data_IF_376594903235
#
_entry.id   IF_376594903235
#
_cell.length_a   1.000
_cell.length_b   1.000
_cell.length_c   1.000
_cell.angle_alpha   90.00
_cell.angle_beta   90.00
_cell.angle_gamma   90.00
#
_symmetry.space_group_name_H-M   'P 1'
#
loop_
_entity.id
_entity.type
_entity.pdbx_description
1 polymer ?
#
# COMPACT_ATOMS: atom_id res chain seq x y z
N UNK A 1 92.87 -4.55 39.41
CA UNK A 1 93.11 -4.80 40.66
C UNK A 1 91.65 -4.94 41.30
N UNK A 2 91.46 -6.02 41.79
CA UNK A 2 90.26 -5.89 42.73
C UNK A 2 88.42 -5.34 42.35
N UNK A 3 87.39 -6.06 41.72
CA UNK A 3 86.81 -7.48 42.56
C UNK A 3 85.51 -6.68 43.43
N UNK A 4 84.58 -7.85 43.51
CA UNK A 4 83.23 -7.80 44.14
C UNK A 4 81.93 -6.83 43.47
N UNK A 5 81.24 -7.33 42.62
CA UNK A 5 80.82 -8.60 42.35
C UNK A 5 79.46 -8.94 43.50
N UNK A 6 77.90 -8.47 42.80
CA UNK A 6 76.55 -8.60 43.38
C UNK A 6 75.72 -9.19 42.11
N UNK A 7 75.79 -10.67 41.70
CA UNK A 7 74.99 -11.44 40.59
C UNK A 7 73.63 -10.99 40.85
N UNK A 8 72.64 -10.10 39.88
CA UNK A 8 71.10 -10.13 39.85
C UNK A 8 70.81 -10.14 38.30
N UNK A 9 71.13 -10.41 37.60
CA UNK A 9 70.44 -11.19 36.48
C UNK A 9 70.80 -12.14 35.37
N UNK A 10 70.11 -13.11 35.21
CA UNK A 10 69.87 -14.08 34.14
C UNK A 10 70.87 -15.17 33.87
N UNK A 11 69.70 -16.13 33.13
CA UNK A 11 70.69 -17.65 32.58
C UNK A 11 70.74 -18.34 32.96
N UNK A 12 69.65 -19.42 33.66
CA UNK A 12 70.01 -20.57 33.68
C UNK A 12 68.32 -21.05 32.85
N UNK A 13 67.34 -21.25 31.66
CA UNK A 13 67.58 -21.92 31.07
C UNK A 13 66.28 -23.35 30.87
N UNK A 14 65.77 -23.08 29.68
CA UNK A 14 64.86 -24.17 29.70
C UNK A 14 64.42 -25.35 30.72
N UNK A 15 62.89 -25.39 30.64
CA UNK A 15 62.27 -26.64 30.82
C UNK A 15 60.83 -26.00 29.92
N UNK A 16 60.67 -26.51 28.27
CA UNK A 16 60.59 -27.85 27.88
C UNK A 16 58.53 -27.36 28.27
N UNK A 17 58.08 -27.52 26.42
CA UNK A 17 56.54 -27.73 26.08
C UNK A 17 55.94 -28.77 26.83
N UNK A 18 55.07 -28.17 27.94
CA UNK A 18 53.70 -29.11 27.93
C UNK A 18 52.49 -28.53 27.52
N UNK A 19 51.69 -29.05 26.51
CA UNK A 19 50.12 -29.44 26.40
C UNK A 19 49.50 -27.59 26.90
N UNK A 20 48.97 -27.12 25.96
CA UNK A 20 47.43 -26.50 25.92
C UNK A 20 47.04 -26.49 24.74
N UNK A 21 46.60 -27.62 24.36
CA UNK A 21 45.72 -27.89 23.63
C UNK A 21 44.06 -27.34 24.34
N UNK A 22 43.13 -27.02 23.57
CA UNK A 22 41.87 -26.86 23.89
C UNK A 22 41.49 -26.16 25.54
N UNK A 23 41.52 -24.59 25.20
CA UNK A 23 39.92 -24.14 25.53
C UNK A 23 40.02 -23.01 24.47
N UNK A 24 39.31 -23.55 23.74
CA UNK A 24 38.35 -22.94 22.42
C UNK A 24 37.00 -21.97 23.49
N UNK A 25 37.60 -21.10 24.02
CA UNK A 25 36.39 -19.86 24.51
C UNK A 25 35.17 -20.65 23.11
N UNK A 26 33.97 -20.90 23.50
CA UNK A 26 33.07 -21.69 22.87
C UNK A 26 32.30 -20.25 22.75
N UNK A 27 32.44 -19.42 22.39
CA UNK A 27 31.44 -17.71 22.34
C UNK A 27 29.88 -18.55 22.63
N UNK A 28 29.47 -19.11 23.68
CA UNK A 28 28.20 -19.63 23.27
C UNK A 28 27.33 -17.98 23.10
N UNK A 29 27.26 -18.11 21.74
CA UNK A 29 25.76 -17.13 21.32
C UNK A 29 24.75 -17.17 22.45
N UNK A 30 25.07 -16.47 23.42
CA UNK A 30 23.48 -16.29 24.63
C UNK A 30 22.37 -16.35 23.17
N UNK A 31 21.96 -17.38 22.39
CA UNK A 31 20.59 -17.51 22.10
C UNK A 31 19.55 -17.15 23.31
N UNK A 32 19.30 -15.92 23.93
CA UNK A 32 18.29 -15.49 24.46
C UNK A 32 17.13 -15.83 23.71
N UNK A 33 16.58 -17.23 24.42
CA UNK A 33 15.53 -17.90 23.72
C UNK A 33 14.24 -17.14 24.63
N UNK A 34 14.35 -15.96 24.89
CA UNK A 34 13.36 -15.48 25.17
C UNK A 34 12.61 -14.87 23.52
N UNK A 35 11.93 -15.25 23.37
CA UNK A 35 10.86 -15.24 22.16
C UNK A 35 10.29 -13.66 22.43
N UNK A 36 10.97 -13.15 21.26
CA UNK A 36 10.13 -11.78 20.81
C UNK A 36 9.49 -10.71 21.88
N UNK A 37 10.69 -10.10 22.56
CA UNK A 37 10.22 -9.03 24.08
C UNK A 37 9.58 -7.59 23.15
N UNK A 38 8.67 -7.90 22.38
CA UNK A 38 7.98 -6.69 21.53
C UNK A 38 6.82 -7.44 21.82
N UNK A 39 5.91 -6.57 23.00
CA UNK A 39 4.59 -6.88 23.26
C UNK A 39 3.91 -6.13 22.34
N UNK A 40 3.34 -6.70 21.07
CA UNK A 40 2.99 -6.38 20.07
C UNK A 40 1.33 -5.90 21.09
N UNK A 41 0.65 -5.03 20.99
CA UNK A 41 -0.86 -4.34 20.62
C UNK A 41 -1.91 -4.89 19.74
N UNK A 42 -1.50 -6.35 19.58
CA UNK A 42 -2.42 -7.19 18.47
C UNK A 42 -3.27 -7.84 19.42
N UNK A 43 -4.82 -7.85 19.18
CA UNK A 43 -5.78 -8.40 19.15
C UNK A 43 -5.39 -9.75 18.74
N UNK A 44 -5.40 -11.14 19.85
CA UNK A 44 -4.83 -12.93 19.30
C UNK A 44 -6.05 -13.04 19.05
N UNK A 45 -7.57 -12.65 19.35
CA UNK A 45 -8.81 -13.36 18.65
C UNK A 45 -9.40 -12.04 18.16
N UNK A 46 -9.56 -11.07 17.78
CA UNK A 46 -10.16 -10.56 16.86
C UNK A 46 -9.52 -9.67 16.03
N UNK A 47 -9.67 -9.56 14.52
CA UNK A 47 -8.79 -8.81 13.71
C UNK A 47 -9.33 -7.48 13.67
N UNK A 48 -8.92 -6.74 14.20
CA UNK A 48 -9.42 -5.40 14.28
C UNK A 48 -8.70 -4.63 13.23
N UNK A 49 -9.88 -4.00 12.43
CA UNK A 49 -9.22 -3.08 10.99
C UNK A 49 -9.96 -1.75 11.16
N UNK A 50 -8.65 -0.76 11.07
CA UNK A 50 -9.31 0.51 10.56
C UNK A 50 -9.64 0.69 9.46
N UNK A 51 -11.09 1.33 9.04
CA UNK A 51 -12.01 1.44 8.08
C UNK A 51 -12.74 2.68 7.79
N UNK A 52 -12.79 3.57 6.68
CA UNK A 52 -14.07 4.57 6.26
C UNK A 52 -15.53 3.74 6.62
N UNK A 53 -16.43 4.16 7.56
CA UNK A 53 -17.62 4.83 7.17
C UNK A 53 -18.71 4.11 5.83
N UNK A 54 -18.45 5.26 4.93
CA UNK A 54 -18.77 5.75 3.46
C UNK A 54 -17.75 5.37 2.32
N UNK A 55 -16.75 5.25 2.20
CA UNK A 55 -15.67 5.43 1.38
C UNK A 55 -15.82 4.18 0.11
N UNK A 56 -16.86 3.81 -0.83
CA UNK A 56 -16.80 2.84 -1.63
C UNK A 56 -15.86 3.21 -2.88
N UNK A 57 -15.35 2.68 -3.63
CA UNK A 57 -15.17 0.87 -3.29
C UNK A 57 -14.44 0.80 -2.13
N UNK A 58 -13.96 1.10 -1.33
CA UNK A 58 -12.72 0.45 -0.42
C UNK A 58 -13.73 -0.31 0.90
N UNK A 59 -14.49 1.01 1.49
CA UNK A 59 -15.17 0.48 2.70
C UNK A 59 -16.08 1.00 2.83
N UNK A 60 -17.00 0.20 3.78
CA UNK A 60 -18.35 0.80 4.52
C UNK A 60 -18.85 -0.06 5.82
N UNK A 61 -19.62 0.58 6.42
CA UNK A 61 -20.38 0.03 7.69
C UNK A 61 -21.07 -1.49 7.29
N UNK A 62 -21.99 -1.54 6.10
CA UNK A 62 -22.23 -2.24 5.41
C UNK A 62 -21.47 -3.51 4.61
N UNK A 63 -20.14 -3.49 4.89
CA UNK A 63 -19.36 -4.33 4.36
C UNK A 63 -19.49 -4.84 2.58
N UNK A 64 -19.73 -3.83 2.15
CA UNK A 64 -19.84 -4.01 0.70
C UNK A 64 -18.82 -3.79 0.01
N UNK A 65 -17.62 -3.20 0.55
CA UNK A 65 -16.14 -3.04 -0.11
C UNK A 65 -15.47 -3.78 -0.28
N UNK A 66 -14.49 -3.38 -1.60
CA UNK A 66 -13.10 -4.50 -1.55
C UNK A 66 -12.19 -4.77 -0.31
N UNK A 67 -11.86 -3.85 0.47
CA UNK A 67 -11.02 -3.74 1.54
C UNK A 67 -11.92 -4.75 2.91
N UNK A 68 -13.13 -4.61 2.53
CA UNK A 68 -14.60 -5.18 3.71
C UNK A 68 -14.03 -6.63 3.45
N UNK A 69 -14.39 -7.01 1.86
CA UNK A 69 -14.00 -8.62 1.43
C UNK A 69 -12.70 -8.86 1.63
N UNK A 70 -11.32 -8.26 1.62
CA UNK A 70 -9.91 -8.72 2.08
C UNK A 70 -9.95 -8.78 3.64
N UNK A 71 -10.50 -7.84 3.96
CA UNK A 71 -10.89 -8.35 6.13
C UNK A 71 -11.37 -9.58 6.13
N UNK A 72 -12.31 -9.81 5.41
CA UNK A 72 -13.44 -11.12 6.06
C UNK A 72 -12.33 -12.27 5.17
N UNK A 73 -12.20 -12.41 4.13
CA UNK A 73 -11.05 -12.96 3.93
C UNK A 73 -9.50 -13.41 5.19
N UNK A 74 -9.16 -12.08 5.31
CA UNK A 74 -8.36 -12.60 6.19
C UNK A 74 -8.12 -13.40 7.68
N UNK A 75 -9.72 -12.65 8.06
CA UNK A 75 -10.03 -12.60 9.85
C UNK A 75 -9.83 -14.61 9.32
N UNK A 76 -10.85 -14.68 8.48
CA UNK A 76 -11.40 -16.54 8.47
C UNK A 76 -9.91 -17.13 8.28
N UNK A 77 -8.82 -17.11 7.66
CA UNK A 77 -7.41 -17.66 7.64
C UNK A 77 -6.55 -17.77 8.64
N UNK A 78 -7.19 -16.29 9.46
CA UNK A 78 -6.16 -16.20 10.86
C UNK A 78 -7.35 -16.97 12.26
N UNK A 79 -8.72 -17.09 11.34
CA UNK A 79 -9.30 -17.95 12.59
C UNK A 79 -10.01 -17.23 13.70
N UNK A 80 -10.21 -15.50 12.95
CA UNK A 80 -10.26 -14.48 14.26
C UNK A 80 -11.70 -13.81 13.45
N UNK A 81 -12.15 -13.18 14.60
CA UNK A 81 -13.56 -12.39 14.64
C UNK A 81 -13.08 -11.25 13.90
N UNK A 82 -13.97 -10.79 13.17
CA UNK A 82 -13.80 -9.22 12.27
C UNK A 82 -14.28 -8.45 13.19
N UNK A 83 -13.98 -7.18 13.50
CA UNK A 83 -14.62 -5.94 13.71
C UNK A 83 -13.27 -4.46 13.15
N UNK A 84 -14.02 -3.74 13.28
CA UNK A 84 -14.10 -2.87 12.36
C UNK A 84 -13.87 -1.17 13.36
N UNK A 85 -12.89 -0.52 13.62
CA UNK A 85 -12.90 0.94 13.75
C UNK A 85 -13.12 2.10 12.93
N UNK A 86 -14.82 2.19 12.50
CA UNK A 86 -14.36 3.30 11.68
C UNK A 86 -14.35 4.71 11.76
N UNK A 87 -13.86 5.43 10.98
CA UNK A 87 -13.31 6.79 10.91
C UNK A 87 -12.79 7.06 9.23
N UNK A 88 -13.68 8.58 8.91
CA UNK A 88 -13.16 9.00 7.68
C UNK A 88 -11.76 8.88 7.91
N UNK A 89 -11.79 8.47 6.52
CA UNK A 89 -10.25 8.20 5.51
C UNK A 89 -10.01 9.72 5.05
N UNK A 90 -9.49 11.46 5.83
CA UNK A 90 -9.34 12.33 5.85
C UNK A 90 -7.88 12.68 6.74
N UNK A 91 -8.01 14.03 6.42
CA UNK A 91 -7.27 14.37 8.00
C UNK A 91 -7.32 13.52 9.14
N UNK A 92 -5.73 12.70 9.37
CA UNK A 92 -6.10 12.84 11.28
C UNK A 92 -6.37 11.09 10.97
N UNK A 93 -6.81 10.35 10.13
CA UNK A 93 -7.48 8.86 9.67
C UNK A 93 -6.01 8.37 10.82
N UNK A 94 -5.28 8.03 10.29
CA UNK A 94 -3.76 7.24 10.82
C UNK A 94 -4.09 7.78 12.44
N UNK A 95 -3.73 8.46 12.82
CA UNK A 95 -3.54 9.15 14.09
C UNK A 95 -4.74 9.07 14.82
N UNK A 96 -6.10 8.99 14.52
CA UNK A 96 -7.40 8.58 14.83
C UNK A 96 -7.78 7.27 15.21
N UNK A 97 -7.20 6.68 14.74
CA UNK A 97 -7.49 4.71 14.16
C UNK A 97 -6.07 4.04 14.93
N UNK A 98 -4.98 3.90 13.90
CA UNK A 98 -3.96 2.99 14.06
C UNK A 98 -3.41 3.26 15.16
N UNK A 99 -2.80 4.53 15.13
CA UNK A 99 -2.00 5.10 15.79
C UNK A 99 -2.93 5.13 17.37
N UNK A 100 -4.24 5.26 17.74
CA UNK A 100 -4.31 5.20 19.12
C UNK A 100 -5.02 3.64 19.43
N UNK A 101 -3.98 2.91 18.86
CA UNK A 101 -4.13 1.29 18.95
C UNK A 101 -5.89 1.02 19.30
N UNK A 102 -6.94 1.66 18.69
CA UNK A 102 -8.22 1.55 18.21
C UNK A 102 -8.05 0.04 17.53
N UNK A 103 -7.18 -0.05 16.37
CA UNK A 103 -7.40 -1.35 15.67
C UNK A 103 -5.62 -1.92 15.01
N UNK A 104 -5.69 -2.75 14.47
CA UNK A 104 -4.63 -3.33 14.36
C UNK A 104 -3.90 -3.31 12.72
N UNK A 105 -5.01 -3.02 11.85
CA UNK A 105 -4.87 -3.11 10.41
C UNK A 105 -5.15 -2.15 9.53
N UNK A 106 -4.45 -1.77 8.75
CA UNK A 106 -5.43 -0.76 7.62
C UNK A 106 -5.33 -1.48 6.29
N UNK A 107 -6.35 -1.64 5.60
CA UNK A 107 -6.35 -3.05 4.75
C UNK A 107 -5.66 -1.91 3.12
N UNK A 108 -5.98 -1.18 2.66
CA UNK A 108 -4.65 -0.60 1.58
C UNK A 108 -4.39 0.82 2.33
N UNK A 109 -3.01 0.46 1.87
CA UNK A 109 -2.01 2.01 2.13
C UNK A 109 -0.99 2.15 0.87
N UNK A 110 -0.52 2.96 0.48
CA UNK A 110 0.71 3.36 -0.70
C UNK A 110 2.36 3.09 -0.04
N UNK A 111 2.51 1.86 -0.95
CA UNK A 111 3.57 1.60 -0.24
C UNK A 111 4.98 3.04 -0.64
N UNK A 112 5.93 3.31 0.37
CA UNK A 112 6.69 4.56 0.93
C UNK A 112 5.81 5.73 1.39
N UNK A 113 4.49 5.50 1.96
CA UNK A 113 3.97 6.27 2.91
C UNK A 113 4.64 5.99 4.52
N UNK A 114 4.84 6.93 5.08
CA UNK A 114 5.86 6.73 6.39
C UNK A 114 5.02 6.84 7.28
N UNK A 115 3.63 6.87 7.15
CA UNK A 115 2.58 7.17 8.37
C UNK A 115 2.46 5.72 9.32
N UNK A 116 2.62 4.94 8.29
CA UNK A 116 2.20 3.41 8.87
C UNK A 116 3.77 2.36 8.29
N UNK A 117 4.19 1.53 8.96
CA UNK A 117 4.64 -0.10 8.75
C UNK A 117 4.11 -0.98 7.55
N UNK A 118 4.93 -0.56 6.32
CA UNK A 118 3.76 -1.10 5.39
C UNK A 118 4.06 -2.80 5.52
N UNK A 119 3.37 -3.65 4.93
CA UNK A 119 3.18 -5.13 4.50
C UNK A 119 4.14 -5.17 3.00
N UNK A 120 4.05 -6.28 2.94
CA UNK A 120 4.42 -6.42 1.18
C UNK A 120 3.59 -6.20 0.11
N UNK A 121 3.59 -5.24 -0.94
CA UNK A 121 2.23 -4.91 -1.89
C UNK A 121 1.57 -6.27 -2.19
N UNK A 122 0.57 -6.46 -1.92
CA UNK A 122 -0.49 -7.34 -2.44
C UNK A 122 -1.19 -6.71 -3.54
N UNK A 123 -1.41 -5.75 -4.52
CA UNK A 123 -2.05 -5.08 -5.89
C UNK A 123 -0.90 -3.76 -6.05
N UNK A 124 -0.55 -3.54 -7.52
CA UNK A 124 -0.43 -2.84 -8.28
C UNK A 124 -1.44 -2.10 -8.92
N UNK A 125 -1.40 -0.63 -9.52
CA UNK A 125 -2.88 -0.11 -9.87
C UNK A 125 -1.78 0.95 -10.29
N UNK A 126 -2.75 2.18 -10.96
CA UNK A 126 -2.62 3.20 -11.01
C UNK A 126 -3.23 4.31 -10.97
N UNK A 127 -3.09 5.67 -11.13
CA UNK A 127 -4.69 6.49 -11.50
C UNK A 127 -5.28 6.39 -13.05
N UNK A 128 -6.03 6.66 -13.84
CA UNK A 128 -6.54 6.33 -14.75
C UNK A 128 -7.27 7.80 -15.48
N UNK A 129 -7.46 7.41 -16.71
CA UNK A 129 -8.49 8.55 -17.23
C UNK A 129 -9.72 7.78 -17.49
N UNK A 130 -11.00 8.02 -17.14
CA UNK A 130 -11.87 7.94 -17.34
C UNK A 130 -12.91 8.61 -18.34
N UNK A 131 -13.60 8.31 -19.19
CA UNK A 131 -14.43 8.85 -20.38
C UNK A 131 -15.57 8.17 -21.06
N UNK A 132 -16.57 8.69 -21.15
CA UNK A 132 -17.38 8.14 -22.16
C UNK A 132 -17.19 7.26 -23.40
N UNK A 133 -17.24 6.01 -23.41
CA UNK A 133 -17.41 5.16 -24.74
C UNK A 133 -18.07 6.13 -26.13
N UNK A 134 -17.51 6.04 -26.75
CA UNK A 134 -17.47 6.61 -28.14
C UNK A 134 -17.24 8.35 -28.10
N UNK A 135 -16.41 8.63 -26.92
CA UNK A 135 -15.49 10.21 -27.19
C UNK A 135 -14.57 10.73 -27.84
N UNK A 136 -13.81 9.46 -28.16
CA UNK A 136 -12.27 9.55 -29.10
C UNK A 136 -11.38 9.94 -27.99
N UNK A 137 -11.61 9.37 -26.56
CA UNK A 137 -10.47 9.64 -26.26
C UNK A 137 -10.15 8.38 -24.58
N UNK A 138 -10.95 7.06 -25.66
CA UNK A 138 -10.65 5.72 -24.70
C UNK A 138 -9.04 5.44 -25.08
N UNK A 139 -8.23 5.90 -26.12
CA UNK A 139 -7.17 5.40 -26.08
C UNK A 139 -6.14 6.42 -25.73
N UNK A 140 -6.59 7.39 -24.93
CA UNK A 140 -5.32 8.55 -24.58
C UNK A 140 -4.65 7.79 -23.12
N UNK A 141 -3.85 7.59 -23.34
CA UNK A 141 -3.30 6.86 -22.38
C UNK A 141 -1.85 7.75 -21.43
N UNK A 142 -1.50 9.33 -22.23
CA UNK A 142 -0.89 10.28 -21.69
C UNK A 142 -1.56 11.24 -21.08
N UNK A 143 -1.15 12.32 -20.73
CA UNK A 143 -2.23 13.37 -20.04
C UNK A 143 -1.69 14.56 -20.93
N UNK A 144 -0.81 14.37 -21.11
CA UNK A 144 -0.05 14.95 -22.65
C UNK A 144 -0.66 15.06 -23.93
N UNK A 145 -1.55 14.00 -24.02
CA UNK A 145 -2.05 14.03 -25.47
C UNK A 145 -2.75 15.27 -26.11
N UNK A 146 -2.43 15.46 -27.62
CA UNK A 146 -3.37 16.30 -28.16
C UNK A 146 -4.70 16.73 -28.06
N UNK A 147 -5.48 15.38 -28.08
CA UNK A 147 -6.98 15.18 -28.29
C UNK A 147 -7.42 15.86 -26.36
N UNK A 148 -6.79 16.53 -25.40
CA UNK A 148 -7.19 16.56 -24.52
C UNK A 148 -7.13 18.24 -24.64
N UNK A 149 -6.62 18.54 -25.19
CA UNK A 149 -6.41 19.72 -25.31
C UNK A 149 -7.91 20.49 -25.35
N UNK A 150 -8.50 21.59 -24.94
CA UNK A 150 -9.73 22.42 -24.48
C UNK A 150 -10.90 21.34 -24.37
N UNK A 151 -10.17 20.21 -23.69
CA UNK A 151 -11.64 19.33 -22.72
C UNK A 151 -11.27 19.91 -21.53
N UNK A 152 -12.93 20.16 -20.61
CA UNK A 152 -13.26 19.94 -19.55
C UNK A 152 -13.21 18.79 -18.52
N UNK A 153 -11.79 18.82 -17.96
CA UNK A 153 -11.17 17.52 -17.43
C UNK A 153 -10.99 17.87 -15.87
N UNK A 154 -12.23 16.61 -15.32
CA UNK A 154 -11.85 17.02 -13.56
C UNK A 154 -11.00 16.22 -13.13
N UNK A 155 -10.50 16.64 -12.15
CA UNK A 155 -9.14 15.95 -11.25
C UNK A 155 -9.57 16.15 -9.81
N UNK A 156 -9.07 14.99 -9.25
CA UNK A 156 -9.21 15.14 -7.84
C UNK A 156 -8.05 16.30 -7.23
N UNK A 157 -8.32 17.78 -6.72
CA UNK A 157 -6.92 18.66 -6.52
C UNK A 157 -6.07 18.43 -4.79
N UNK A 158 -4.50 18.00 -5.19
CA UNK A 158 -3.95 17.79 -4.47
C UNK A 158 -3.50 15.99 -4.39
N UNK A 159 -4.26 15.29 -5.74
CA UNK A 159 -3.09 14.19 -6.22
C UNK A 159 -2.32 14.17 -6.87
N UNK A 160 -1.31 13.39 -7.19
CA UNK A 160 -0.44 13.13 -8.37
C UNK A 160 -0.95 14.00 -9.63
N UNK A 161 -1.89 13.32 -10.06
CA UNK A 161 -2.39 13.69 -11.56
C UNK A 161 -2.69 15.27 -11.31
N UNK A 162 -3.13 15.53 -10.81
CA UNK A 162 -3.21 17.11 -10.91
C UNK A 162 -1.39 17.95 -11.35
N UNK A 163 -0.69 18.08 -10.39
CA UNK A 163 0.67 17.90 -11.31
C UNK A 163 1.18 17.80 -12.73
N UNK A 164 1.11 16.32 -13.01
CA UNK A 164 0.86 15.57 -14.26
C UNK A 164 -0.06 16.97 -15.31
N UNK A 165 -1.13 16.91 -15.17
CA UNK A 165 -2.33 17.82 -15.68
C UNK A 165 -1.79 19.45 -16.05
N UNK A 166 -1.15 19.76 -14.93
CA UNK A 166 -0.21 21.28 -14.53
C UNK A 166 0.28 21.23 -16.02
N UNK A 167 1.59 20.50 -16.07
CA UNK A 167 3.02 20.45 -16.68
C UNK A 167 1.89 19.91 -18.11
N UNK A 168 0.83 19.33 -18.69
CA UNK A 168 0.36 19.20 -19.78
C UNK A 168 -0.61 20.56 -19.91
N UNK A 169 -0.19 21.50 -19.65
CA UNK A 169 -1.81 22.53 -19.72
C UNK A 169 -2.75 22.72 -19.22
N UNK A 170 -3.53 21.67 -18.50
CA UNK A 170 -4.92 21.35 -18.63
C UNK A 170 -5.92 21.91 -17.85
N UNK A 171 -4.95 22.65 -16.49
CA UNK A 171 -5.50 22.94 -15.32
C UNK A 171 -6.61 24.44 -15.54
N UNK A 172 -5.84 24.95 -16.84
CA UNK A 172 -6.77 26.31 -17.05
C UNK A 172 -8.82 26.13 -17.07
N UNK A 173 -8.63 25.00 -17.58
CA UNK A 173 -10.47 24.23 -18.12
C UNK A 173 -10.59 22.99 -16.74
N UNK A 174 -9.75 22.95 -15.98
CA UNK A 174 -10.27 21.55 -15.36
C UNK A 174 -11.07 21.91 -13.97
N UNK A 175 -12.02 21.01 -13.96
CA UNK A 175 -12.66 20.97 -12.75
C UNK A 175 -12.03 20.16 -11.54
N UNK A 176 -12.02 21.21 -10.68
CA UNK A 176 -11.45 20.36 -9.24
C UNK A 176 -12.67 19.60 -8.61
N UNK A 177 -12.24 18.70 -7.78
CA UNK A 177 -12.95 17.82 -6.89
C UNK A 177 -12.00 17.88 -5.52
N UNK A 178 -12.60 18.50 -4.32
CA UNK A 178 -11.83 18.28 -2.85
C UNK A 178 -11.25 16.63 -2.88
N UNK A 179 -9.80 16.46 -2.00
CA UNK A 179 -9.47 15.32 -1.58
C UNK A 179 -10.01 15.07 -0.18
N UNK A 180 -9.71 16.15 0.13
CA UNK A 180 -10.03 15.94 1.72
C UNK A 180 -11.50 16.43 2.00
N UNK A 181 -12.04 15.84 2.21
CA UNK A 181 -13.74 15.35 2.09
C UNK A 181 -14.03 14.61 3.58
N UNK A 182 -15.08 14.75 4.14
CA UNK A 182 -16.08 14.26 4.79
C UNK A 182 -17.13 13.05 4.21
N UNK A 183 -16.32 11.82 3.95
CA UNK A 183 -16.73 10.46 3.29
C UNK A 183 -18.14 10.43 3.79
N UNK A 184 -18.62 11.03 4.73
CA UNK A 184 -20.03 10.42 5.46
C UNK A 184 -20.83 10.89 4.89
N UNK A 185 -20.53 12.62 3.98
CA UNK A 185 -21.19 13.28 3.43
C UNK A 185 -21.59 13.45 1.58
N UNK A 186 -20.20 13.38 1.67
CA UNK A 186 -19.49 13.52 -0.08
C UNK A 186 -18.95 12.53 -0.46
N UNK A 187 -18.51 12.20 -1.60
CA UNK A 187 -17.50 11.72 -2.44
C UNK A 187 -17.45 12.29 -3.72
N UNK A 188 -16.43 12.19 -3.47
CA UNK A 188 -15.63 13.34 -5.01
C UNK A 188 -15.03 12.15 -6.20
N UNK A 189 -14.89 10.90 -6.31
CA UNK A 189 -15.14 10.39 -6.96
C UNK A 189 -16.49 9.77 -8.00
N UNK A 190 -17.68 9.39 -6.83
CA UNK A 190 -19.28 9.79 -7.51
C UNK A 190 -19.07 10.78 -8.00
N UNK A 191 -19.22 11.80 -7.41
CA UNK A 191 -19.53 13.29 -7.94
C UNK A 191 -18.81 13.71 -9.51
N UNK A 192 -17.64 12.98 -9.61
CA UNK A 192 -16.96 13.23 -10.79
C UNK A 192 -17.66 11.98 -11.91
N UNK A 193 -17.76 11.22 -11.65
CA UNK A 193 -18.32 10.34 -12.19
C UNK A 193 -19.51 10.56 -13.16
N UNK A 194 -20.47 11.19 -11.95
CA UNK A 194 -21.94 11.36 -12.17
C UNK A 194 -21.79 12.83 -13.08
N UNK A 195 -20.88 13.62 -13.21
CA UNK A 195 -20.56 14.67 -13.86
C UNK A 195 -19.80 14.39 -14.88
N UNK A 196 -19.25 13.61 -15.19
CA UNK A 196 -18.35 12.80 -16.27
C UNK A 196 -19.82 11.99 -17.74
N UNK A 197 -20.70 11.16 -16.60
CA UNK A 197 -21.99 10.34 -17.37
C UNK A 197 -22.64 11.60 -18.01
N UNK A 198 -23.33 13.29 -17.25
CA UNK A 198 -24.01 14.33 -17.49
C UNK A 198 -23.93 15.08 -18.39
N UNK A 199 -22.30 14.56 -19.03
CA UNK A 199 -21.91 15.28 -19.79
C UNK A 199 -21.11 16.73 -19.37
N UNK A 200 -21.18 17.15 -18.06
CA UNK A 200 -20.55 18.39 -17.64
C UNK A 200 -19.29 18.13 -17.15
N UNK A 201 -18.53 17.21 -17.40
CA UNK A 201 -17.24 17.28 -17.79
C UNK A 201 -16.38 16.12 -19.01
N UNK A 202 -15.69 16.24 -19.89
CA UNK A 202 -15.35 15.65 -21.47
C UNK A 202 -14.40 14.22 -20.49
N UNK A 203 -13.50 14.31 -19.88
CA UNK A 203 -12.91 13.22 -19.12
C UNK A 203 -12.75 13.39 -17.91
N UNK A 204 -12.38 12.18 -16.34
CA UNK A 204 -11.99 12.44 -15.63
C UNK A 204 -11.04 11.67 -15.46
N UNK A 205 -10.02 12.61 -14.37
CA UNK A 205 -8.82 11.63 -13.69
C UNK A 205 -9.11 11.20 -12.14
N UNK A 206 -8.92 9.87 -12.27
CA UNK A 206 -9.54 9.62 -10.98
C UNK A 206 -8.11 8.52 -10.61
N UNK A 207 -8.46 7.96 -8.97
CA UNK A 207 -7.75 6.73 -8.14
C UNK A 207 -7.94 5.42 -9.26
N UNK A 208 -7.33 4.29 -9.62
CA UNK A 208 -7.48 2.93 -10.42
C UNK A 208 -8.61 2.57 -9.87
N UNK A 209 -8.80 1.73 -8.44
CA UNK A 209 -9.95 1.31 -7.95
C UNK A 209 -11.01 1.88 -7.92
N UNK A 210 -11.02 3.26 -7.63
CA UNK A 210 -12.08 4.23 -7.92
C UNK A 210 -12.95 4.31 -9.59
N UNK A 211 -12.04 4.71 -10.18
CA UNK A 211 -11.97 4.75 -11.88
C UNK A 211 -12.55 3.04 -12.28
N UNK A 212 -12.32 1.94 -11.91
CA UNK A 212 -12.71 0.89 -12.14
C UNK A 212 -13.82 0.55 -11.84
N UNK A 213 -14.44 0.57 -10.26
CA UNK A 213 -15.37 0.30 -9.57
C UNK A 213 -16.30 1.03 -10.27
N UNK A 214 -16.61 2.49 -10.44
CA UNK A 214 -17.75 3.21 -10.61
C UNK A 214 -17.86 3.45 -12.34
N UNK A 215 -16.83 3.45 -12.79
CA UNK A 215 -17.28 2.81 -14.53
C UNK A 215 -17.76 1.48 -14.66
N UNK A 216 -17.38 0.64 -14.05
CA UNK A 216 -18.20 -0.89 -14.06
C UNK A 216 -19.48 -0.52 -13.80
N UNK A 217 -20.08 -0.08 -12.61
CA UNK A 217 -21.33 0.75 -12.08
C UNK A 217 -22.55 1.31 -13.17
N UNK A 218 -21.71 2.15 -14.15
CA UNK A 218 -22.27 3.00 -14.90
C UNK A 218 -22.76 2.28 -16.28
N UNK A 219 -21.49 1.91 -16.46
CA UNK A 219 -21.62 0.58 -17.78
C UNK A 219 -21.35 1.31 -19.00
N UNK A 220 -21.04 2.77 -18.88
CA UNK A 220 -20.76 3.21 -20.33
C UNK A 220 -19.60 3.73 -20.20
N UNK A 221 -18.80 4.19 -19.32
CA UNK A 221 -17.50 4.62 -19.51
C UNK A 221 -16.01 3.58 -19.39
N UNK A 222 -15.59 4.13 -20.23
CA UNK A 222 -13.86 3.80 -20.59
C UNK A 222 -12.88 4.07 -19.47
N UNK A 223 -12.16 3.00 -19.37
CA UNK A 223 -10.80 3.07 -18.02
C UNK A 223 -9.34 3.06 -18.58
N UNK A 224 -8.92 4.01 -18.47
CA UNK A 224 -7.16 4.34 -19.76
C UNK A 224 -6.23 4.15 -18.52
N UNK A 225 -5.74 3.26 -18.13
CA UNK A 225 -4.49 3.20 -16.80
C UNK A 225 -3.43 4.45 -17.37
N UNK A 226 -3.18 5.19 -16.70
CA UNK A 226 -1.75 6.12 -17.16
C UNK A 226 -1.07 5.26 -16.74
N UNK A 227 -0.35 4.97 -17.21
CA UNK A 227 0.89 4.13 -17.14
C UNK A 227 2.47 4.94 -17.93
N UNK A 228 2.16 5.28 -18.53
CA UNK A 228 3.12 6.05 -20.01
C UNK A 228 3.73 7.28 -19.43
N UNK A 229 2.99 8.25 -18.68
CA UNK A 229 3.72 9.46 -18.36
C UNK A 229 5.37 9.61 -17.88
N UNK A 230 5.57 10.50 -18.88
CA UNK A 230 7.39 10.47 -18.46
C UNK A 230 7.53 11.55 -17.96
N UNK A 231 6.37 12.54 -17.58
CA UNK A 231 7.02 14.39 -16.83
C UNK A 231 6.42 13.67 -15.54
N UNK A 232 7.23 14.79 -14.70
CA UNK A 232 5.94 14.75 -13.70
C UNK A 232 6.56 13.64 -11.95
N UNK A 233 5.17 13.70 -11.31
CA UNK A 233 5.03 12.48 -10.66
C UNK A 233 4.49 10.92 -11.09
N UNK A 234 5.01 10.21 -10.85
CA UNK A 234 4.62 8.96 -11.23
C UNK A 234 3.47 8.31 -10.76
N UNK A 235 2.14 7.81 -11.77
CA UNK A 235 0.98 7.76 -11.44
C UNK A 235 0.85 6.06 -10.86
N UNK A 236 1.92 5.49 -11.12
CA UNK A 236 1.89 3.82 -10.82
C UNK A 236 1.88 3.58 -9.07
N UNK A 237 0.78 3.22 -8.25
CA UNK A 237 1.49 2.46 -7.33
C UNK A 237 1.55 1.14 -6.17
N UNK A 238 2.30 0.38 -5.79
CA UNK A 238 1.61 -0.32 -4.84
C UNK A 238 1.12 -0.38 -3.82
N UNK A 239 -0.04 -0.96 -3.36
CA UNK A 239 -0.56 -0.99 -2.01
C UNK A 239 -0.34 -2.65 -1.31
N UNK A 240 0.00 -2.09 -0.25
CA UNK A 240 0.30 -2.77 0.84
C UNK A 240 -0.85 -2.81 1.92
N UNK A 241 -0.69 -3.55 2.99
CA UNK A 241 -1.68 -3.23 4.20
C UNK A 241 -0.42 -2.41 4.76
N UNK A 242 -1.42 -1.37 5.89
CA UNK A 242 -0.87 -0.76 6.99
C UNK A 242 -0.68 -1.59 8.37
N UNK A 243 0.64 -1.34 8.96
CA UNK A 243 0.15 -1.75 10.74
C UNK A 243 1.24 -0.66 11.42
N UNK A 244 1.15 -1.01 12.77
CA UNK A 244 1.93 0.24 13.61
C UNK A 244 3.84 -0.59 13.22
N UNK A 245 4.67 0.41 13.16
CA UNK A 245 6.05 0.10 13.16
C UNK A 245 6.73 -0.58 14.14
N UNK A 246 6.19 -1.13 15.67
CA UNK A 246 6.47 -1.90 16.64
C UNK A 246 5.86 -3.27 15.89
N UNK A 247 4.85 -3.56 15.68
CA UNK A 247 4.06 -4.70 15.20
C UNK A 247 4.76 -5.75 14.13
N UNK A 248 6.09 -6.19 13.94
CA UNK A 248 7.11 -6.68 13.74
C UNK A 248 6.57 -8.40 13.40
N UNK A 249 6.20 -9.09 14.08
CA UNK A 249 5.21 -10.10 13.80
C UNK A 249 4.25 -10.32 13.35
N UNK A 250 3.63 -9.30 13.50
CA UNK A 250 2.06 -8.76 13.26
C UNK A 250 2.05 -8.96 11.46
N UNK A 251 3.29 -8.09 10.99
CA UNK A 251 3.88 -7.86 9.67
C UNK A 251 4.16 -9.00 9.03
N UNK A 252 4.86 -10.04 9.79
CA UNK A 252 5.46 -11.20 9.33
C UNK A 252 4.12 -12.07 8.82
N UNK A 253 2.83 -11.88 10.08
CA UNK A 253 2.14 -12.91 9.91
C UNK A 253 1.14 -12.46 8.24
N UNK A 254 0.56 -11.55 8.32
CA UNK A 254 0.30 -10.58 7.23
C UNK A 254 0.45 -11.22 5.92
N UNK A 255 2.11 -10.65 5.57
CA UNK A 255 3.30 -10.79 4.43
C UNK A 255 3.10 -12.54 4.29
N UNK A 256 2.94 -13.33 4.95
CA UNK A 256 2.87 -14.74 4.35
C UNK A 256 1.17 -15.23 4.42
N UNK A 257 0.17 -14.27 4.67
CA UNK A 257 -1.36 -14.54 4.36
C UNK A 257 -1.03 -13.84 2.92
N UNK A 258 -0.74 -12.68 2.61
CA UNK A 258 -0.66 -12.03 1.35
C UNK A 258 -0.23 -13.24 0.41
N UNK A 259 1.04 -13.68 0.40
CA UNK A 259 1.69 -14.65 -0.20
C UNK A 259 0.93 -15.46 -0.68
N UNK A 260 0.36 -16.92 0.46
CA UNK A 260 -0.19 -17.93 0.73
C UNK A 260 -1.99 -17.62 0.09
N UNK A 261 -2.36 -16.31 -0.53
CA UNK A 261 -3.86 -16.01 -0.86
C UNK A 261 -3.56 -15.34 -1.90
N UNK A 262 -2.55 -15.26 -2.51
CA UNK A 262 -2.72 -14.20 -3.75
C UNK A 262 -3.51 -14.22 -4.93
N UNK A 263 -3.77 -15.36 -4.77
CA UNK A 263 -5.20 -15.66 -6.11
C UNK A 263 -6.75 -15.17 -5.81
N UNK A 264 -6.83 -15.54 -4.37
CA UNK A 264 -8.35 -14.86 -3.84
C UNK A 264 -8.59 -13.56 -3.61
N UNK A 265 -6.79 -12.99 -3.24
CA UNK A 265 -6.78 -11.51 -3.44
C UNK A 265 -6.98 -11.09 -5.01
N UNK A 266 -6.51 -11.19 -6.04
CA UNK A 266 -6.54 -10.88 -7.12
C UNK A 266 -8.21 -11.07 -7.48
N UNK A 267 -8.88 -12.63 -7.14
CA UNK A 267 -10.09 -12.57 -7.07
C UNK A 267 -10.98 -11.09 -7.04
N UNK A 268 -11.11 -11.16 -5.86
CA UNK A 268 -11.69 -9.91 -4.93
C UNK A 268 -11.38 -8.59 -5.82
N UNK A 269 -10.01 -7.95 -6.11
CA UNK A 269 -9.81 -7.41 -6.66
C UNK A 269 -10.07 -6.84 -8.01
N UNK A 270 -10.13 -8.01 -9.00
CA UNK A 270 -11.04 -7.82 -10.44
C UNK A 270 -12.31 -7.67 -10.18
N UNK A 271 -13.01 -8.75 -9.23
CA UNK A 271 -14.62 -8.68 -9.19
C UNK A 271 -14.93 -7.03 -8.76
N UNK A 272 -14.37 -6.25 -8.12
CA UNK A 272 -14.45 -4.77 -7.83
C UNK A 272 -14.04 -3.98 -9.19
N UNK A 273 -13.39 -4.64 -10.10
CA UNK A 273 -12.90 -3.75 -11.36
C UNK A 273 -11.76 -3.20 -10.85
N UNK A 274 -11.13 -3.65 -10.18
CA UNK A 274 -9.58 -2.77 -9.94
C UNK A 274 -9.03 -2.80 -10.93
N UNK A 275 -8.20 -1.44 -11.90
CA UNK A 275 -7.19 -1.79 -12.77
C UNK A 275 -5.95 -2.55 -12.14
N UNK A 276 -5.79 -3.51 -12.11
CA UNK A 276 -4.38 -4.33 -11.95
C UNK A 276 -3.47 -4.63 -12.95
N UNK A 277 -2.21 -4.04 -12.00
CA UNK A 277 -0.94 -3.85 -13.37
C UNK A 277 -0.04 -5.45 -12.65
N UNK A 278 0.92 -5.44 -13.75
CA UNK A 278 2.52 -6.29 -13.56
C UNK A 278 3.27 -5.31 -13.16
N UNK A 279 4.27 -6.13 -12.75
CA UNK A 279 5.37 -5.46 -12.69
C UNK A 279 6.38 -4.77 -13.57
N UNK A 280 5.70 -5.10 -14.84
CA UNK A 280 6.27 -3.95 -15.92
C UNK A 280 5.26 -3.11 -16.28
N UNK A 281 4.20 -2.92 -16.14
CA UNK A 281 3.59 -1.77 -15.84
C UNK A 281 2.11 -2.31 -16.75
N UNK A 282 2.03 -3.47 -16.83
CA UNK A 282 0.87 -4.04 -18.20
C UNK A 282 -0.15 -4.47 -17.57
N UNK A 283 -1.60 -4.20 -18.05
CA UNK A 283 -2.62 -4.35 -17.06
C UNK A 283 -2.70 -6.00 -16.98
N UNK A 284 -2.94 -6.76 -15.82
CA UNK A 284 -3.24 -7.87 -15.96
C UNK A 284 -4.74 -8.22 -16.06
N UNK A 285 -4.48 -9.25 -17.43
CA UNK A 285 -6.08 -9.80 -17.66
C UNK A 285 -6.53 -11.09 -16.90
N UNK A 286 -7.59 -11.34 -17.26
CA UNK A 286 -7.75 -12.04 -15.90
C UNK A 286 -7.59 -13.62 -15.42
N UNK A 287 -6.59 -13.99 -16.76
CA UNK A 287 -6.15 -15.11 -16.81
C UNK A 287 -4.97 -15.17 -16.43
N UNK A 288 -3.79 -14.54 -16.26
CA UNK A 288 -2.85 -14.39 -15.51
C UNK A 288 -2.67 -13.87 -13.97
N UNK A 289 -3.82 -13.78 -13.71
CA UNK A 289 -4.18 -13.24 -12.21
C UNK A 289 -3.94 -14.76 -11.08
N UNK A 290 -3.90 -15.66 -11.92
CA UNK A 290 -3.90 -16.98 -11.19
C UNK A 290 -2.28 -17.17 -10.69
N UNK A 291 -1.18 -16.17 -11.73
CA UNK A 291 0.17 -16.89 -11.32
C UNK A 291 1.17 -15.69 -10.85
N UNK A 292 0.82 -14.94 -10.98
CA UNK A 292 1.83 -13.59 -10.53
C UNK A 292 2.41 -14.29 -9.00
N UNK A 293 3.57 -14.56 -9.16
CA UNK A 293 4.23 -14.79 -7.51
C UNK A 293 4.49 -13.96 -6.66
#
# INVERSE_FOLDING_TARGET
MTEAGRHRRWLILLCAMVASCAVGDVAMAQTSETGDLSFELVDPKVLRVCADPRNLPFSNEKGEGLENKLAELLADKLQKKLDYVFFPQATGFVRMTLGAHRCDVIMGFPQGDDLVQGTNPYYRTSYALVAKAGSGLEDVDTLEDARLKGKHVGIVAGTPPATNMAIAGLMGDAKPYPLMIDTRYDNSAQAMIDDLTNGKIDAGVLWGPMAGFYAKKAGSLHVTPLVKETTGPKLVYRIGMGVRPADQNWKRQLNKLIQENQGEINKILTDFGVPLLDESDRPLVAETAKKAP
#
